data_IF_785383015820
#
_entry.id   IF_785383015820
#
_cell.length_a   1.000
_cell.length_b   1.000
_cell.length_c   1.000
_cell.angle_alpha   90.00
_cell.angle_beta   90.00
_cell.angle_gamma   90.00
#
_symmetry.space_group_name_H-M   'P 1'
#
loop_
_entity.id
_entity.type
_entity.pdbx_description
1 polymer ?
#
# COMPACT_ATOMS: atom_id res chain seq x y z
N UNK A 1 9.09 -22.37 1.44
CA UNK A 1 8.42 -21.06 2.25
C UNK A 1 8.51 -20.11 2.17
N UNK A 2 7.81 -19.37 2.11
CA UNK A 2 8.98 -17.42 2.00
C UNK A 2 7.73 -17.21 3.17
N UNK A 3 7.80 -17.60 4.33
CA UNK A 3 6.97 -17.75 5.77
C UNK A 3 7.40 -15.70 6.15
N UNK A 4 5.98 -14.87 5.67
CA UNK A 4 6.46 -13.94 6.16
C UNK A 4 4.88 -12.85 5.09
N UNK A 5 5.15 -11.78 6.01
CA UNK A 5 3.89 -10.62 5.29
C UNK A 5 4.53 -10.18 4.39
N UNK A 6 3.62 -10.01 3.45
CA UNK A 6 5.02 -9.28 2.06
C UNK A 6 4.62 -7.68 2.50
N UNK A 7 3.80 -7.10 3.59
CA UNK A 7 4.03 -5.54 3.66
C UNK A 7 3.31 -5.56 5.02
N UNK A 8 3.98 -4.52 6.02
CA UNK A 8 3.07 -4.26 7.28
C UNK A 8 3.64 -2.63 7.54
N UNK A 9 2.61 -2.34 8.66
CA UNK A 9 3.15 -0.61 8.92
C UNK A 9 2.84 -0.62 10.24
N UNK A 10 3.96 0.04 10.75
CA UNK A 10 4.09 0.24 12.02
C UNK A 10 4.11 1.77 12.43
N UNK A 11 2.94 2.12 13.54
CA UNK A 11 2.58 3.46 13.89
C UNK A 11 3.29 3.46 15.19
N UNK A 12 4.24 3.99 15.64
CA UNK A 12 5.45 4.54 16.81
C UNK A 12 4.55 6.35 17.13
N UNK A 13 3.36 5.94 17.93
CA UNK A 13 2.33 7.05 18.57
C UNK A 13 2.82 8.09 19.19
N UNK A 14 4.26 7.49 20.01
CA UNK A 14 5.00 8.18 21.28
C UNK A 14 5.92 9.33 20.19
N UNK A 15 6.60 8.38 19.16
CA UNK A 15 7.34 9.36 18.54
C UNK A 15 6.84 10.27 17.36
N UNK A 16 5.41 9.65 16.70
CA UNK A 16 5.12 10.71 15.60
C UNK A 16 5.10 9.64 14.47
N UNK A 17 5.93 8.53 14.51
CA UNK A 17 6.90 8.18 13.10
C UNK A 17 5.66 6.88 13.01
N UNK A 18 5.53 6.57 11.27
CA UNK A 18 4.87 5.66 10.74
C UNK A 18 6.04 5.05 9.80
N UNK A 19 6.54 3.86 10.17
CA UNK A 19 7.19 3.07 9.38
C UNK A 19 6.44 1.81 8.10
N UNK A 20 6.59 1.86 7.10
CA UNK A 20 5.92 0.78 6.61
C UNK A 20 7.37 0.04 5.57
N UNK A 21 7.20 -1.12 5.98
CA UNK A 21 7.70 -2.16 5.82
C UNK A 21 6.85 -3.40 4.88
N UNK A 22 8.22 -3.50 3.86
CA UNK A 22 8.06 -4.86 2.59
C UNK A 22 9.10 -5.62 2.51
N UNK A 23 8.49 -6.96 2.21
CA UNK A 23 9.51 -8.25 2.26
C UNK A 23 9.94 -8.43 1.17
N UNK A 24 11.09 -7.86 0.49
CA UNK A 24 11.99 -8.07 -0.27
C UNK A 24 13.47 -8.75 -0.41
N UNK A 25 13.27 -10.48 -1.03
CA UNK A 25 14.41 -11.31 -0.62
C UNK A 25 14.47 -11.88 0.52
N UNK A 26 13.79 -12.00 1.42
CA UNK A 26 13.73 -12.30 3.12
C UNK A 26 14.26 -10.85 4.15
N UNK A 27 14.19 -10.30 3.80
CA UNK A 27 14.67 -8.80 4.34
C UNK A 27 13.20 -7.97 4.30
N UNK A 28 12.90 -7.54 5.44
CA UNK A 28 11.85 -6.21 5.04
C UNK A 28 13.23 -4.91 5.45
N UNK A 29 11.89 -4.55 3.83
CA UNK A 29 13.21 -2.79 4.06
C UNK A 29 12.17 -1.79 4.18
N UNK A 30 12.73 -0.46 5.00
CA UNK A 30 11.48 0.36 4.91
C UNK A 30 11.02 0.89 3.72
N UNK A 31 9.62 1.42 3.15
CA UNK A 31 8.91 2.06 2.55
C UNK A 31 9.13 3.77 2.21
N UNK A 32 10.03 4.29 2.00
CA UNK A 32 9.84 5.90 2.10
C UNK A 32 8.96 6.52 1.55
N UNK A 33 8.30 7.51 1.74
CA UNK A 33 7.16 8.23 0.93
C UNK A 33 7.98 8.77 -0.52
N UNK A 34 7.22 8.98 -1.29
CA UNK A 34 7.63 9.37 -2.39
C UNK A 34 7.61 10.85 -2.14
N UNK A 35 8.13 11.73 -3.04
CA UNK A 35 8.03 13.20 -3.41
C UNK A 35 7.37 13.80 -3.60
N UNK A 36 6.20 13.40 -3.56
CA UNK A 36 4.43 13.84 -3.04
C UNK A 36 4.01 13.68 -1.25
N UNK A 37 4.58 12.91 -0.60
CA UNK A 37 4.65 13.02 1.02
C UNK A 37 3.71 11.14 0.88
N UNK A 38 3.77 11.00 -0.20
CA UNK A 38 2.27 9.23 0.12
C UNK A 38 3.56 8.22 -0.23
N UNK A 39 3.20 7.51 1.36
CA UNK A 39 3.48 5.85 1.19
C UNK A 39 2.62 5.24 0.43
N UNK A 40 3.23 4.42 -0.85
CA UNK A 40 2.34 3.70 -1.96
C UNK A 40 2.84 2.17 -1.79
N UNK A 41 1.62 1.34 -1.78
CA UNK A 41 2.27 -0.32 -1.60
C UNK A 41 2.62 -0.47 -2.63
N UNK A 42 3.52 -1.43 -2.71
CA UNK A 42 3.99 -2.50 -3.53
C UNK A 42 3.51 -3.81 -4.37
N UNK A 43 2.42 -4.15 -3.45
CA UNK A 43 1.48 -5.61 -3.24
C UNK A 43 0.19 -5.04 -3.99
N UNK A 44 -0.32 -3.91 -3.03
CA UNK A 44 -1.74 -3.42 -3.71
C UNK A 44 -1.44 -2.31 -4.47
N UNK A 45 -1.17 -2.09 -5.87
CA UNK A 45 -1.06 -1.14 -6.41
C UNK A 45 -2.67 0.08 -6.43
N UNK A 46 -2.31 0.89 -6.00
CA UNK A 46 -3.16 2.12 -5.93
C UNK A 46 -3.57 2.81 -4.41
N UNK A 47 -3.38 1.70 -3.42
CA UNK A 47 -3.15 2.05 -2.03
C UNK A 47 -1.89 2.78 -1.56
N UNK A 48 -2.38 4.41 -1.84
CA UNK A 48 -1.74 5.11 -1.47
C UNK A 48 -2.21 5.77 0.06
N UNK A 49 -1.23 6.31 1.10
CA UNK A 49 -1.26 6.68 2.10
C UNK A 49 -0.46 7.90 2.33
N UNK A 50 -1.14 8.78 3.55
CA UNK A 50 -0.44 10.44 3.18
C UNK A 50 -0.04 9.80 4.69
N UNK A 51 1.09 10.39 4.39
CA UNK A 51 2.23 10.10 5.74
C UNK A 51 2.07 11.00 7.12
N UNK A 52 1.46 12.48 6.92
CA UNK A 52 1.42 13.28 7.55
C UNK A 52 0.15 13.64 8.18
N UNK A 53 -1.32 12.89 7.38
CA UNK A 53 -2.58 12.86 7.53
C UNK A 53 -2.09 12.13 8.28
N UNK A 54 -2.23 10.94 8.77
CA UNK A 54 -2.31 9.90 9.42
C UNK A 54 -1.41 10.21 10.43
N UNK A 55 -0.42 10.58 10.67
CA UNK A 55 0.03 11.30 11.84
C UNK A 55 -0.69 12.24 12.52
N UNK A 56 -1.47 12.82 12.15
CA UNK A 56 -2.26 13.84 12.03
C UNK A 56 -3.75 13.74 12.39
N UNK A 57 -4.13 12.33 12.28
CA UNK A 57 -5.09 11.23 12.16
C UNK A 57 -6.62 12.53 11.69
N UNK A 58 -5.84 12.82 10.54
CA UNK A 58 -6.49 13.40 9.33
C UNK A 58 -6.97 12.50 8.24
N UNK A 59 -8.39 11.54 9.02
CA UNK A 59 -8.75 10.43 8.64
C UNK A 59 -9.25 10.99 7.07
N UNK A 60 -10.32 12.61 6.76
CA UNK A 60 -10.56 12.62 5.45
C UNK A 60 -9.05 12.87 4.29
N UNK A 61 -8.38 13.50 4.72
CA UNK A 61 -6.90 13.78 3.75
C UNK A 61 -6.64 12.28 3.52
N UNK A 62 -6.50 11.39 4.34
CA UNK A 62 -6.08 9.83 3.94
C UNK A 62 -6.63 9.50 3.06
N UNK A 63 -8.37 9.37 3.61
CA UNK A 63 -9.45 9.13 2.54
C UNK A 63 -9.53 9.69 0.86
N UNK A 64 -9.01 10.94 0.84
CA UNK A 64 -9.21 11.73 -0.49
C UNK A 64 -7.89 11.03 -1.20
N UNK A 65 -7.01 11.00 -0.56
CA UNK A 65 -5.39 10.43 -1.31
C UNK A 65 -5.52 8.90 -1.44
N UNK A 66 -6.23 8.04 -0.74
CA UNK A 66 -6.67 6.50 -1.10
C UNK A 66 -7.22 6.82 -2.01
N UNK A 67 -8.34 7.34 -2.41
CA UNK A 67 -9.34 7.67 -3.88
C UNK A 67 -8.43 7.91 -4.83
N UNK A 68 -7.37 8.89 -4.85
CA UNK A 68 -7.02 9.38 -5.63
C UNK A 68 -5.90 8.31 -6.26
N UNK A 69 -5.43 7.40 -5.80
CA UNK A 69 -4.79 5.90 -5.85
C UNK A 69 -5.60 4.58 -6.25
N UNK A 70 -6.73 4.82 -5.99
CA UNK A 70 -7.84 3.92 -6.56
C UNK A 70 -8.39 4.58 -7.92
N UNK A 71 -8.62 5.65 -8.18
CA UNK A 71 -8.88 5.74 -9.22
C UNK A 71 -7.47 6.07 -10.48
N UNK A 72 -6.04 5.27 -9.83
CA UNK A 72 -4.96 5.75 -10.79
C UNK A 72 -4.81 4.61 -12.34
N UNK A 73 -4.07 4.02 -13.22
CA UNK A 73 -4.26 3.44 -13.97
C UNK A 73 -3.57 2.46 -12.91
N UNK A 74 -2.43 1.96 -12.23
CA UNK A 74 -2.21 1.08 -11.84
C UNK A 74 -2.95 -0.01 -11.30
N UNK A 75 -4.01 1.02 -10.37
CA UNK A 75 -4.92 -0.07 -9.56
C UNK A 75 -6.09 -0.52 -11.19
N UNK A 76 -6.23 0.11 -12.40
CA UNK A 76 -7.00 -0.38 -12.85
C UNK A 76 -6.34 -1.43 -13.33
N UNK A 77 -5.24 -1.51 -13.84
CA UNK A 77 -4.53 -2.78 -14.30
C UNK A 77 -4.40 -3.73 -12.98
N UNK A 78 -4.12 -3.50 -11.86
CA UNK A 78 -4.35 -4.27 -11.39
C UNK A 78 -5.32 -5.75 -11.03
N UNK A 79 -6.54 -5.01 -10.97
CA UNK A 79 -7.92 -5.10 -10.75
C UNK A 79 -8.39 -5.83 -12.00
N UNK A 80 -8.47 -5.56 -13.50
CA UNK A 80 -8.09 -6.64 -14.53
C UNK A 80 -7.54 -7.78 -14.11
N UNK A 81 -6.14 -7.65 -14.23
CA UNK A 81 -4.83 -9.11 -14.04
C UNK A 81 -5.96 -9.90 -12.32
N UNK A 82 -6.54 -9.21 -11.74
CA UNK A 82 -7.47 -10.03 -10.84
C UNK A 82 -8.17 -10.54 -11.13
N UNK A 83 -8.59 -10.03 -12.18
CA UNK A 83 -10.05 -10.49 -12.81
C UNK A 83 -9.93 -11.97 -13.70
N UNK A 84 -9.09 -12.08 -14.55
CA UNK A 84 -8.28 -12.45 -15.26
C UNK A 84 -8.05 -14.01 -14.76
N UNK A 85 -7.44 -13.47 -13.63
CA UNK A 85 -6.86 -15.07 -13.01
C UNK A 85 -8.09 -15.37 -12.19
N UNK A 86 -9.07 -14.81 -11.41
CA UNK A 86 -10.02 -15.52 -11.30
C UNK A 86 -10.99 -16.21 -12.20
N UNK A 87 -11.00 -15.34 -13.13
CA UNK A 87 -11.77 -16.40 -14.82
C UNK A 87 -10.81 -18.06 -14.66
N UNK A 88 -9.97 -17.39 -14.81
CA UNK A 88 -8.72 -18.64 -15.03
C UNK A 88 -9.16 -19.94 -13.96
N UNK A 89 -9.00 -19.52 -12.68
CA UNK A 89 -9.32 -20.67 -11.81
C UNK A 89 -10.61 -20.96 -11.37
N UNK A 90 -11.81 -20.55 -12.54
CA UNK A 90 -13.31 -21.37 -12.80
C UNK A 90 -13.01 -22.21 -13.64
N UNK A 91 -11.88 -22.20 -14.47
CA UNK A 91 -11.98 -22.91 -15.51
C UNK A 91 -10.98 -24.44 -15.48
N UNK A 92 -10.52 -24.31 -13.92
CA UNK A 92 -9.65 -25.78 -13.91
C UNK A 92 -10.47 -26.32 -12.83
#
# INVERSE_FOLDING_TARGET
MEDGVSEYIVWRTAESVIDWFVLKRKKYISLDPDVDGFLRSQIFPGLWLDRDALLDRNVPRVLAILQQGLASPEHGTFVAKLAAEAARRKKK
#
